data_IF_615963673052
#
_entry.id   IF_615963673052
#
_cell.length_a   1.000
_cell.length_b   1.000
_cell.length_c   1.000
_cell.angle_alpha   90.00
_cell.angle_beta   90.00
_cell.angle_gamma   90.00
#
_symmetry.space_group_name_H-M   'P 1'
#
loop_
_entity.id
_entity.type
_entity.pdbx_description
1 polymer ?
#
# COMPACT_ATOMS: atom_id res chain seq x y z
N UNK A 1 -2.85 45.62 -4.35
CA UNK A 1 -2.95 45.75 -5.55
C UNK A 1 -3.89 46.16 -6.55
N UNK A 2 -3.77 46.82 -7.71
CA UNK A 2 -4.20 48.13 -8.27
C UNK A 2 -5.98 47.45 -9.08
N UNK A 3 -5.92 45.85 -9.46
CA UNK A 3 -6.68 45.24 -9.87
C UNK A 3 -7.78 44.61 -8.94
N UNK A 4 -7.59 44.56 -7.69
CA UNK A 4 -8.33 43.60 -6.70
C UNK A 4 -9.75 43.48 -6.96
N UNK A 5 -10.58 44.99 -7.11
CA UNK A 5 -11.30 44.87 -7.18
C UNK A 5 -12.63 44.15 -8.92
N UNK A 6 -11.52 44.53 -9.79
CA UNK A 6 -11.94 44.02 -11.06
C UNK A 6 -11.98 42.17 -11.47
N UNK A 7 -10.90 41.91 -10.14
CA UNK A 7 -11.18 40.39 -10.20
C UNK A 7 -12.21 39.86 -9.56
N UNK A 8 -12.56 40.58 -8.36
CA UNK A 8 -13.49 39.88 -7.54
C UNK A 8 -15.12 40.13 -8.84
N UNK A 9 -15.36 41.32 -9.41
CA UNK A 9 -16.52 41.47 -10.43
C UNK A 9 -16.58 40.20 -11.32
N UNK A 10 -15.31 39.54 -11.94
CA UNK A 10 -14.95 38.81 -12.81
C UNK A 10 -14.99 37.44 -12.48
N UNK A 11 -14.90 36.88 -11.02
CA UNK A 11 -15.05 35.83 -9.88
C UNK A 11 -16.61 35.73 -10.07
N UNK A 12 -17.58 36.82 -9.83
CA UNK A 12 -18.61 36.78 -9.37
C UNK A 12 -19.99 36.81 -10.83
N UNK A 13 -19.02 37.02 -12.27
CA UNK A 13 -19.60 36.72 -13.72
C UNK A 13 -20.38 35.87 -13.64
N UNK A 14 -21.22 35.89 -14.63
CA UNK A 14 -22.00 34.30 -14.81
C UNK A 14 -21.03 33.74 -16.06
N UNK A 15 -20.31 34.47 -17.07
CA UNK A 15 -19.38 33.53 -17.73
C UNK A 15 -18.04 32.70 -16.99
N UNK A 16 -17.84 33.18 -15.76
CA UNK A 16 -16.67 32.75 -14.59
C UNK A 16 -17.54 31.70 -13.81
N UNK A 17 -18.64 31.91 -13.16
CA UNK A 17 -19.34 30.75 -12.57
C UNK A 17 -20.16 29.31 -13.81
N UNK A 18 -19.93 30.08 -15.17
CA UNK A 18 -20.24 28.72 -16.18
C UNK A 18 -19.17 27.94 -16.09
N UNK A 19 -17.96 28.42 -16.66
CA UNK A 19 -16.73 28.40 -17.16
C UNK A 19 -15.70 27.15 -15.13
N UNK A 20 -15.86 27.75 -14.65
CA UNK A 20 -15.79 26.92 -13.25
C UNK A 20 -17.01 25.45 -13.27
N UNK A 21 -17.62 25.73 -13.01
CA UNK A 21 -18.68 24.64 -13.82
C UNK A 21 -18.54 23.74 -14.22
N UNK A 22 -17.91 23.78 -15.51
CA UNK A 22 -17.76 23.30 -17.02
C UNK A 22 -16.28 22.44 -16.15
N UNK A 23 -15.36 23.35 -15.72
CA UNK A 23 -14.49 22.52 -15.37
C UNK A 23 -14.72 21.30 -14.48
N UNK A 24 -15.53 21.72 -13.14
CA UNK A 24 -15.44 20.83 -11.99
C UNK A 24 -16.04 19.68 -13.01
N UNK A 25 -16.99 19.72 -13.71
CA UNK A 25 -17.62 18.96 -13.93
C UNK A 25 -16.48 17.99 -14.78
N UNK A 26 -15.69 18.77 -15.88
CA UNK A 26 -14.63 18.31 -16.38
C UNK A 26 -13.24 17.42 -15.68
N UNK A 27 -13.50 17.72 -14.65
CA UNK A 27 -12.48 17.05 -13.65
C UNK A 27 -13.21 16.09 -12.72
N UNK A 28 -14.19 15.23 -12.93
CA UNK A 28 -15.02 14.63 -12.95
C UNK A 28 -13.62 13.22 -13.00
N UNK A 29 -13.22 12.47 -12.96
CA UNK A 29 -12.64 11.14 -13.20
C UNK A 29 -13.58 10.61 -14.21
N UNK A 30 -14.98 10.28 -14.16
CA UNK A 30 -15.43 9.92 -15.04
C UNK A 30 -15.92 10.56 -16.42
N UNK A 31 -16.04 10.23 -17.54
CA UNK A 31 -15.86 10.55 -18.58
C UNK A 31 -14.67 11.27 -19.59
N UNK A 32 -13.66 11.28 -18.31
CA UNK A 32 -12.19 11.68 -18.53
C UNK A 32 -11.43 11.04 -19.69
N UNK A 33 -10.59 11.33 -20.62
CA UNK A 33 -9.59 10.53 -21.30
C UNK A 33 -9.02 9.26 -20.40
N UNK A 34 -8.77 9.65 -19.31
CA UNK A 34 -7.56 8.60 -18.74
C UNK A 34 -8.54 8.12 -17.41
N UNK A 35 -9.92 7.90 -17.91
CA UNK A 35 -10.85 7.02 -16.57
C UNK A 35 -10.03 5.87 -16.74
N UNK A 36 -9.79 5.30 -17.72
CA UNK A 36 -9.37 3.62 -17.72
C UNK A 36 -7.60 3.42 -16.93
N UNK A 37 -7.29 4.65 -17.10
CA UNK A 37 -6.28 4.59 -16.24
C UNK A 37 -6.06 4.66 -15.09
N UNK A 38 -6.70 5.50 -15.07
CA UNK A 38 -7.23 6.34 -13.08
C UNK A 38 -7.97 5.30 -12.12
N UNK A 39 -8.75 4.16 -13.13
CA UNK A 39 -9.15 2.65 -13.02
C UNK A 39 -8.42 1.87 -12.75
N UNK A 40 -7.45 1.44 -13.43
CA UNK A 40 -6.60 0.21 -13.26
C UNK A 40 -5.13 0.67 -12.25
N UNK A 41 -5.09 2.11 -12.40
CA UNK A 41 -4.54 2.49 -11.37
C UNK A 41 -4.62 2.16 -9.76
N UNK A 42 -6.09 2.70 -9.33
CA UNK A 42 -6.83 2.46 -8.25
C UNK A 42 -6.75 1.24 -7.84
N UNK A 43 -6.88 0.09 -8.96
CA UNK A 43 -7.14 -1.50 -8.96
C UNK A 43 -5.83 -1.93 -8.59
N UNK A 44 -4.47 -2.07 -8.88
CA UNK A 44 -3.32 -1.91 -8.58
C UNK A 44 -2.65 -1.87 -7.07
N UNK A 45 -2.92 -0.32 -6.82
CA UNK A 45 -2.88 0.00 -5.72
C UNK A 45 -3.56 -0.63 -4.21
N UNK A 46 -5.15 -0.74 -4.75
CA UNK A 46 -5.50 -1.57 -3.45
C UNK A 46 -5.13 -3.03 -3.76
N UNK A 47 -4.56 -3.52 -4.51
CA UNK A 47 -4.57 -5.38 -4.79
C UNK A 47 -2.90 -5.53 -4.10
N UNK A 48 -1.85 -4.40 -4.27
CA UNK A 48 -0.53 -4.17 -3.67
C UNK A 48 -1.22 -4.15 -1.98
N UNK A 49 -1.62 -2.52 -1.81
CA UNK A 49 -2.74 -2.20 0.05
C UNK A 49 -2.89 -3.64 0.58
N UNK A 50 -3.47 -4.75 -0.11
CA UNK A 50 -4.19 -5.84 0.50
C UNK A 50 -2.98 -6.51 0.58
N UNK A 51 -2.04 -7.06 -0.06
CA UNK A 51 -0.65 -7.94 -0.17
C UNK A 51 0.31 -7.28 1.14
N UNK A 52 0.14 -6.09 1.46
CA UNK A 52 0.97 -5.47 2.46
C UNK A 52 0.31 -5.27 3.69
N UNK A 53 -0.92 -5.33 3.94
CA UNK A 53 -1.55 -5.59 5.07
C UNK A 53 -1.70 -7.03 5.74
N UNK A 54 -1.40 -8.14 5.09
CA UNK A 54 -0.95 -9.23 5.54
C UNK A 54 -0.22 -9.07 5.99
N UNK A 55 1.27 -9.20 5.38
CA UNK A 55 3.37 -9.06 5.45
C UNK A 55 2.84 -7.87 6.50
N UNK A 56 2.05 -6.83 6.74
CA UNK A 56 1.88 -6.07 8.20
C UNK A 56 1.83 -6.85 9.59
N UNK A 57 0.08 -7.58 9.22
CA UNK A 57 -0.36 -8.47 9.59
C UNK A 57 0.95 -9.51 11.06
N UNK A 58 1.73 -10.24 9.54
CA UNK A 58 2.37 -10.98 10.25
C UNK A 58 3.61 -10.80 11.24
N UNK A 59 4.38 -9.48 10.50
CA UNK A 59 5.07 -9.10 11.33
C UNK A 59 5.23 -8.83 12.21
N UNK A 60 3.59 -8.04 13.03
CA UNK A 60 3.17 -7.25 14.08
C UNK A 60 2.81 -8.60 14.92
N UNK A 61 2.12 -9.69 14.00
CA UNK A 61 2.62 -11.55 15.23
C UNK A 61 3.47 -11.81 15.67
N UNK A 62 4.67 -11.67 14.55
CA UNK A 62 5.60 -12.93 14.81
C UNK A 62 6.43 -11.65 15.83
N UNK A 63 6.70 -10.14 16.24
CA UNK A 63 7.53 -9.60 16.61
C UNK A 63 6.86 -9.03 18.27
N UNK A 64 5.79 -9.10 18.01
CA UNK A 64 5.12 -8.68 19.68
C UNK A 64 4.94 -10.50 20.24
N UNK A 65 5.29 -11.46 19.99
CA UNK A 65 5.52 -12.82 20.39
C UNK A 65 7.38 -13.42 20.59
N UNK A 66 8.26 -12.30 20.15
CA UNK A 66 9.46 -12.45 20.16
C UNK A 66 9.75 -13.68 19.31
N UNK A 67 9.14 -14.08 17.98
CA UNK A 67 9.15 -14.93 17.51
C UNK A 67 10.25 -14.80 15.96
N UNK A 68 11.43 -15.57 15.52
CA UNK A 68 12.24 -15.55 14.72
C UNK A 68 11.55 -15.45 13.51
N UNK A 69 12.19 -14.74 12.45
CA UNK A 69 11.45 -14.47 11.15
C UNK A 69 11.67 -15.18 10.32
N UNK A 70 13.10 -15.67 10.47
CA UNK A 70 13.69 -16.18 9.18
C UNK A 70 13.91 -17.78 9.38
N UNK A 71 14.16 -18.56 8.27
CA UNK A 71 14.64 -19.79 8.36
C UNK A 71 15.99 -20.07 7.43
N UNK A 72 16.37 -21.44 7.30
CA UNK A 72 17.59 -21.66 6.69
C UNK A 72 17.17 -21.23 5.02
N UNK A 73 15.90 -21.54 4.38
CA UNK A 73 15.44 -21.27 2.87
C UNK A 73 14.43 -19.96 3.23
N UNK A 74 14.94 -19.29 1.31
CA UNK A 74 13.64 -18.31 1.22
C UNK A 74 12.65 -18.56 0.49
N UNK A 75 12.10 -20.00 0.17
CA UNK A 75 11.31 -20.27 -0.58
C UNK A 75 10.09 -20.44 0.12
N UNK A 76 9.01 -20.39 -0.39
CA UNK A 76 7.54 -21.07 0.13
C UNK A 76 7.56 -22.19 -0.53
N UNK A 77 6.89 -22.85 0.47
CA UNK A 77 6.45 -24.24 0.93
C UNK A 77 8.08 -25.71 0.90
N UNK A 78 8.92 -24.54 1.57
CA UNK A 78 9.75 -25.42 2.50
C UNK A 78 9.54 -25.46 3.63
N UNK A 79 10.11 -26.01 4.45
CA UNK A 79 9.79 -26.75 6.08
C UNK A 79 11.23 -26.09 6.34
N UNK A 80 12.03 -25.31 6.04
CA UNK A 80 12.75 -24.58 6.70
C UNK A 80 13.06 -22.92 6.33
N UNK A 81 11.75 -22.46 5.94
CA UNK A 81 11.73 -21.58 5.19
C UNK A 81 11.31 -19.74 6.65
N UNK A 82 11.14 -20.31 7.64
CA UNK A 82 10.97 -19.63 8.59
C UNK A 82 9.62 -19.28 8.88
N UNK A 83 9.47 -18.66 10.18
CA UNK A 83 8.39 -18.31 10.71
C UNK A 83 7.19 -17.15 9.87
N UNK A 84 8.15 -16.43 9.72
CA UNK A 84 7.35 -15.41 8.26
C UNK A 84 6.87 -15.98 7.22
N UNK A 85 7.92 -16.69 6.65
CA UNK A 85 7.08 -17.36 4.96
C UNK A 85 5.78 -18.65 5.66
N UNK A 86 6.47 -19.17 6.65
CA UNK A 86 4.88 -20.58 6.96
C UNK A 86 4.00 -20.19 7.39
N UNK A 87 4.19 -18.47 8.16
CA UNK A 87 3.10 -17.90 8.52
C UNK A 87 1.99 -17.37 7.75
N UNK A 88 2.74 -16.83 6.46
CA UNK A 88 1.49 -16.45 5.14
C UNK A 88 1.08 -18.04 4.38
N UNK A 89 1.80 -18.83 4.40
CA UNK A 89 1.09 -19.91 4.11
C UNK A 89 0.43 -20.97 4.92
N UNK A 90 -0.35 -20.88 5.92
CA UNK A 90 -1.11 -21.16 6.97
C UNK A 90 -2.19 -20.28 6.76
N UNK A 91 -1.89 -18.52 6.55
CA UNK A 91 -2.76 -18.06 6.47
C UNK A 91 -3.76 -18.15 5.15
N UNK A 92 -2.72 -18.19 3.95
CA UNK A 92 -3.17 -18.78 2.68
C UNK A 92 -4.00 -20.34 2.39
N UNK A 93 -3.89 -21.29 3.37
CA UNK A 93 -5.36 -22.03 3.67
C UNK A 93 -6.31 -21.20 3.62
N UNK A 94 -6.49 -20.22 4.55
CA UNK A 94 -7.94 -19.79 4.63
C UNK A 94 -7.95 -18.67 3.90
N UNK A 95 -7.14 -17.86 3.20
CA UNK A 95 -7.00 -16.63 2.55
C UNK A 95 -7.18 -16.81 0.90
N UNK A 96 -7.79 -16.94 0.59
CA UNK A 96 -8.06 -17.10 -1.33
C UNK A 96 -6.94 -16.29 -1.99
N UNK A 97 -7.32 -15.13 -1.90
CA UNK A 97 -6.56 -13.68 -2.39
C UNK A 97 -5.11 -13.96 -1.98
N UNK A 98 -4.84 -14.40 -1.11
CA UNK A 98 -3.26 -14.45 -0.52
C UNK A 98 -2.71 -15.57 -1.38
N UNK A 99 -3.40 -16.88 -1.31
CA UNK A 99 -3.16 -18.03 -1.85
C UNK A 99 -3.00 -18.24 -3.20
N UNK A 100 -3.75 -17.34 -4.28
CA UNK A 100 -3.17 -16.81 -5.47
C UNK A 100 -2.23 -15.88 -5.48
N UNK A 101 -1.81 -15.07 -5.18
CA UNK A 101 -0.73 -14.20 -5.00
C UNK A 101 0.72 -15.12 -4.58
N UNK A 102 0.62 -15.59 -3.59
CA UNK A 102 1.32 -16.65 -3.67
C UNK A 102 1.89 -17.86 -4.51
N UNK A 103 0.93 -18.48 -5.13
CA UNK A 103 0.79 -19.27 -6.02
C UNK A 103 1.66 -18.19 -7.11
N UNK A 104 1.37 -17.36 -7.37
CA UNK A 104 1.52 -17.01 -9.14
C UNK A 104 2.65 -15.99 -8.97
N UNK A 105 3.39 -15.50 -7.30
CA UNK A 105 4.41 -15.03 -7.06
C UNK A 105 5.87 -15.03 -6.08
N UNK A 106 5.19 -16.09 -5.36
CA UNK A 106 5.76 -16.58 -4.15
C UNK A 106 7.62 -16.91 -4.19
N UNK A 107 7.41 -17.93 -5.50
CA UNK A 107 8.79 -18.27 -5.68
C UNK A 107 9.50 -17.47 -7.17
N UNK A 108 8.47 -16.59 -7.65
CA UNK A 108 9.51 -16.02 -8.58
C UNK A 108 11.35 -15.45 -8.59
N UNK A 109 11.91 -15.85 -9.87
CA UNK A 109 12.91 -15.32 -9.80
C UNK A 109 13.00 -13.73 -9.56
N UNK A 110 14.17 -13.21 -9.87
CA UNK A 110 14.90 -11.79 -9.30
C UNK A 110 14.03 -11.14 -10.30
N UNK A 111 14.18 -10.06 -10.69
CA UNK A 111 13.48 -8.72 -11.31
C UNK A 111 11.86 -8.95 -11.52
N UNK A 112 11.23 -9.67 -10.35
CA UNK A 112 9.53 -9.13 -9.90
C UNK A 112 9.95 -8.70 -8.36
N UNK A 113 8.88 -7.90 -8.39
CA UNK A 113 8.28 -6.77 -6.98
C UNK A 113 7.92 -8.30 -6.08
N UNK A 114 8.30 -8.71 -5.35
CA UNK A 114 7.47 -9.46 -4.52
C UNK A 114 7.57 -8.55 -2.85
N UNK A 115 6.43 -8.54 -2.71
CA UNK A 115 6.19 -7.45 -1.09
C UNK A 115 6.45 -8.85 -0.93
N UNK A 116 6.75 -10.52 -0.89
CA UNK A 116 6.56 -11.87 0.34
C UNK A 116 8.15 -11.50 0.50
N UNK A 117 9.05 -10.84 0.03
CA UNK A 117 10.60 -11.04 0.23
C UNK A 117 11.00 -10.91 1.77
N UNK A 118 12.23 -11.75 2.05
CA UNK A 118 12.46 -11.02 3.01
C UNK A 118 12.96 -9.52 3.40
N UNK A 119 13.57 -9.10 2.11
CA UNK A 119 13.74 -7.29 2.23
C UNK A 119 13.11 -6.77 2.54
N UNK A 120 11.68 -7.12 2.04
CA UNK A 120 10.54 -6.23 2.02
C UNK A 120 10.21 -6.38 3.73
N UNK A 121 10.10 -7.10 4.21
CA UNK A 121 9.98 -7.85 5.76
C UNK A 121 11.40 -6.86 7.08
N UNK A 122 12.07 -7.24 6.40
CA UNK A 122 13.17 -6.69 7.07
C UNK A 122 12.54 -4.38 7.12
N UNK A 123 12.14 -4.20 6.17
CA UNK A 123 12.00 -2.70 6.00
C UNK A 123 10.77 -2.43 6.80
N UNK A 124 9.66 -3.82 6.88
CA UNK A 124 8.39 -3.50 7.79
C UNK A 124 8.59 -3.29 9.35
N UNK A 125 9.69 -4.41 9.32
CA UNK A 125 10.19 -4.44 10.95
C UNK A 125 11.59 -3.00 11.39
N UNK A 126 12.06 -2.23 10.05
CA UNK A 126 12.74 -1.16 10.68
C UNK A 126 11.66 -0.06 10.77
N UNK A 127 10.31 -0.01 9.57
CA UNK A 127 9.40 0.79 9.68
C UNK A 127 8.26 0.76 11.16
N UNK A 128 8.00 -0.14 11.60
CA UNK A 128 7.19 -0.56 13.16
C UNK A 128 8.18 -0.78 14.15
N UNK A 129 9.40 -0.90 13.93
CA UNK A 129 10.63 -0.26 14.92
C UNK A 129 10.99 1.35 15.19
N UNK A 130 10.72 2.22 14.54
CA UNK A 130 10.98 3.67 14.33
C UNK A 130 9.82 4.07 14.75
N UNK A 131 8.43 3.74 14.86
CA UNK A 131 7.39 3.96 14.81
C UNK A 131 7.03 3.47 16.42
N UNK A 132 7.51 2.37 16.83
CA UNK A 132 7.46 2.17 18.48
C UNK A 132 8.53 3.21 19.07
N UNK A 133 9.48 3.17 18.89
CA UNK A 133 10.58 4.29 19.36
C UNK A 133 10.28 5.28 19.50
N UNK A 134 9.31 6.53 18.19
CA UNK A 134 8.96 7.47 18.55
C UNK A 134 7.57 7.39 19.55
N UNK A 135 6.97 6.49 19.46
CA UNK A 135 6.02 6.59 20.52
C UNK A 135 6.85 6.45 22.47
N UNK A 136 7.29 5.62 22.56
CA UNK A 136 8.05 5.85 23.63
C UNK A 136 8.90 6.86 24.43
N UNK A 137 9.68 7.50 23.25
CA UNK A 137 10.19 9.13 23.41
C UNK A 137 9.41 10.03 23.63
N UNK A 138 7.78 9.52 22.88
CA UNK A 138 7.04 10.91 23.23
C UNK A 138 6.15 10.45 24.83
N UNK A 139 6.21 9.26 25.24
CA UNK A 139 5.50 8.87 26.94
C UNK A 139 6.54 9.20 27.77
N UNK A 140 8.04 9.43 27.17
CA UNK A 140 8.76 9.85 28.49
C UNK A 140 9.38 11.46 28.45
N UNK A 141 8.78 12.02 27.59
CA UNK A 141 8.81 13.69 27.43
C UNK A 141 7.58 13.94 28.32
#
# INVERSE_FOLDING_TARGET
WKHEERIAQHEISSSHQKSVGLFLTRSRIEGRVDTALETQFHEEKNYWCMVLKRVLSVVRFLSSRGLAFRGSNEQFFNSHNGNFLGTLELLAEYDDFLKVHITQYGNKNRGHVSYLSNTICDEFIEILGEHVRKSIVQEIK
#
